data_IF_577140954860
#
_entry.id   IF_577140954860
#
_cell.length_a   1.000
_cell.length_b   1.000
_cell.length_c   1.000
_cell.angle_alpha   90.00
_cell.angle_beta   90.00
_cell.angle_gamma   90.00
#
_symmetry.space_group_name_H-M   'P 1'
#
loop_
_entity.id
_entity.type
_entity.pdbx_description
1 polymer ?
#
# COMPACT_ATOMS: atom_id res chain seq x y z
N UNK A 1 7.03 19.52 -5.65
CA UNK A 1 6.76 19.32 -5.51
C UNK A 1 6.11 19.41 -5.65
N UNK A 2 6.32 18.79 -4.93
CA UNK A 2 5.59 18.58 -5.25
C UNK A 2 4.98 18.20 -5.09
N UNK A 3 5.08 17.61 -5.31
CA UNK A 3 3.38 17.03 -5.75
C UNK A 3 3.71 16.95 -7.00
N UNK A 4 4.13 16.12 -7.01
CA UNK A 4 4.35 15.89 -7.78
C UNK A 4 4.16 15.53 -7.94
N UNK A 5 4.58 15.15 -8.20
CA UNK A 5 4.41 14.39 -8.71
C UNK A 5 4.59 14.08 -9.21
N UNK A 6 4.02 13.25 -9.65
CA UNK A 6 3.58 13.16 -10.22
C UNK A 6 3.13 12.14 -10.40
N UNK A 7 3.19 11.48 -10.49
CA UNK A 7 2.65 10.55 -10.82
C UNK A 7 1.76 11.13 -11.24
N UNK A 8 1.40 10.51 -11.53
CA UNK A 8 1.19 10.16 -11.62
C UNK A 8 0.56 10.17 -11.60
N UNK A 9 -0.27 10.14 -11.85
CA UNK A 9 -0.66 10.09 -12.09
C UNK A 9 -0.55 10.46 -13.06
N UNK A 10 -0.08 10.47 -12.85
CA UNK A 10 -0.10 10.88 -12.93
C UNK A 10 0.70 11.02 -13.59
N UNK A 11 0.95 11.10 -13.53
CA UNK A 11 1.26 11.10 -13.62
C UNK A 11 1.58 11.35 -13.91
N UNK A 12 1.90 11.32 -14.42
CA UNK A 12 2.31 11.11 -14.27
C UNK A 12 2.89 11.96 -14.86
N UNK A 13 2.94 11.92 -14.51
CA UNK A 13 3.99 12.60 -14.50
C UNK A 13 4.22 12.63 -14.66
N UNK A 14 4.80 12.88 -13.76
CA UNK A 14 5.24 13.03 -13.23
C UNK A 14 6.21 13.48 -13.68
N UNK A 15 6.46 13.32 -13.06
CA UNK A 15 7.37 14.07 -12.81
C UNK A 15 7.81 13.84 -12.64
N UNK A 16 7.95 14.90 -12.56
CA UNK A 16 9.29 14.60 -12.65
C UNK A 16 9.57 14.05 -11.64
N UNK A 17 10.09 13.74 -11.69
CA UNK A 17 10.33 13.08 -10.60
C UNK A 17 11.12 12.02 -10.84
N UNK A 18 11.50 11.82 -11.51
CA UNK A 18 11.94 10.78 -12.48
C UNK A 18 13.53 10.54 -12.33
N UNK A 19 14.03 11.51 -11.76
CA UNK A 19 16.04 11.50 -11.80
C UNK A 19 16.30 10.21 -11.34
N UNK A 20 15.59 9.48 -10.02
CA UNK A 20 15.62 8.29 -9.24
C UNK A 20 14.78 7.19 -10.44
N UNK A 21 16.11 6.23 -10.86
CA UNK A 21 14.97 5.55 -12.16
C UNK A 21 14.60 4.37 -11.46
N UNK A 22 13.50 4.03 -10.76
CA UNK A 22 12.92 2.74 -10.32
C UNK A 22 12.05 2.13 -12.16
N UNK A 23 12.37 1.18 -12.03
CA UNK A 23 11.42 0.59 -12.91
C UNK A 23 10.03 1.17 -12.61
N UNK A 24 9.10 1.15 -13.74
CA UNK A 24 7.72 1.58 -13.53
C UNK A 24 7.20 0.43 -12.53
N UNK A 25 6.68 0.72 -11.67
CA UNK A 25 5.63 -0.34 -10.65
C UNK A 25 4.75 -1.02 -11.50
N UNK A 26 4.67 -1.86 -11.88
CA UNK A 26 3.15 -2.39 -12.49
C UNK A 26 2.05 -2.95 -11.73
N UNK A 27 1.23 -2.46 -12.02
CA UNK A 27 0.12 -2.69 -11.10
C UNK A 27 -1.02 -3.63 -11.49
N UNK A 28 -1.75 -4.71 -10.18
CA UNK A 28 -2.22 -5.59 -10.81
C UNK A 28 -3.52 -5.32 -11.02
N UNK A 29 -4.16 -5.82 -12.00
CA UNK A 29 -5.59 -5.46 -12.81
C UNK A 29 -6.32 -6.34 -12.13
N UNK A 30 -7.78 -6.13 -11.79
CA UNK A 30 -8.86 -6.97 -11.45
C UNK A 30 -8.80 -7.83 -12.28
N UNK A 31 -9.87 -9.11 -12.20
CA UNK A 31 -10.03 -9.72 -13.00
C UNK A 31 -11.23 -10.38 -12.65
N UNK A 32 -12.45 -11.28 -14.08
CA UNK A 32 -13.69 -11.45 -13.77
C UNK A 32 -12.96 -12.71 -12.84
N UNK A 33 -12.36 -13.04 -13.13
CA UNK A 33 -12.24 -14.75 -12.05
C UNK A 33 -11.86 -14.50 -10.90
N UNK A 34 -11.24 -13.18 -10.56
CA UNK A 34 -10.36 -12.67 -9.45
C UNK A 34 -10.61 -11.53 -8.90
N UNK A 35 -11.53 -11.39 -8.05
CA UNK A 35 -11.66 -9.99 -7.24
C UNK A 35 -10.56 -9.38 -6.98
N UNK A 36 -9.35 -10.26 -6.71
CA UNK A 36 -8.29 -9.36 -5.81
C UNK A 36 -6.62 -10.05 -6.04
N UNK A 37 -5.85 -8.96 -6.66
CA UNK A 37 -4.95 -9.34 -7.07
C UNK A 37 -3.75 -8.58 -6.33
N UNK A 38 -2.72 -9.29 -5.64
CA UNK A 38 -1.77 -8.53 -4.94
C UNK A 38 -0.74 -9.06 -5.68
N UNK A 39 0.52 -7.92 -5.72
CA UNK A 39 1.76 -8.46 -6.15
C UNK A 39 2.47 -7.82 -5.11
N UNK A 40 3.76 -8.59 -4.65
CA UNK A 40 4.52 -8.32 -3.76
C UNK A 40 6.06 -7.34 -4.64
N UNK A 41 6.44 -6.14 -4.61
CA UNK A 41 7.40 -5.48 -5.28
C UNK A 41 8.56 -5.14 -4.40
N UNK A 42 9.74 -5.82 -4.69
CA UNK A 42 10.67 -5.54 -3.88
C UNK A 42 11.15 -3.89 -4.23
N UNK A 43 10.98 -2.75 -3.68
CA UNK A 43 11.66 -1.44 -3.94
C UNK A 43 12.80 -1.34 -4.29
N UNK A 44 13.78 -1.69 -2.68
CA UNK A 44 15.17 -2.08 -2.65
C UNK A 44 14.83 -2.83 -1.62
N UNK A 45 16.26 -3.00 -0.44
CA UNK A 45 16.72 -3.69 0.16
C UNK A 45 15.93 -3.58 1.40
N UNK A 46 15.43 -2.53 1.65
CA UNK A 46 14.70 -1.58 2.97
C UNK A 46 13.33 -1.54 2.97
N UNK A 47 12.74 -1.57 1.50
CA UNK A 47 11.30 -1.57 1.43
C UNK A 47 10.78 -2.21 0.31
N UNK A 48 9.87 -2.56 1.13
CA UNK A 48 8.80 -3.59 0.07
C UNK A 48 7.31 -3.22 -0.46
N UNK A 49 6.85 -2.87 -1.41
CA UNK A 49 5.48 -2.38 -1.95
C UNK A 49 4.87 -3.55 -1.85
N UNK A 50 3.43 -3.36 -1.50
CA UNK A 50 2.52 -4.23 -1.37
C UNK A 50 1.29 -3.78 -2.10
N UNK A 51 1.04 -4.02 -3.39
CA UNK A 51 0.06 -3.50 -3.97
C UNK A 51 -1.16 -4.60 -4.40
N UNK A 52 -2.14 -4.05 -4.28
CA UNK A 52 -3.21 -4.91 -4.27
C UNK A 52 -3.93 -4.20 -5.17
N UNK A 53 -5.15 -5.00 -5.83
CA UNK A 53 -6.19 -4.34 -6.58
C UNK A 53 -7.39 -5.21 -6.72
N UNK A 54 -8.63 -4.49 -6.96
CA UNK A 54 -10.11 -4.88 -6.72
C UNK A 54 -10.64 -5.15 -5.37
N UNK A 55 -11.48 -5.60 -4.56
CA UNK A 55 -11.97 -5.88 -3.21
C UNK A 55 -11.41 -6.73 -2.55
N UNK A 56 -11.24 -5.89 -1.43
CA UNK A 56 -10.74 -6.67 -0.12
C UNK A 56 -11.89 -6.63 0.92
N UNK A 57 -12.45 -8.39 1.21
CA UNK A 57 -13.83 -8.79 1.84
C UNK A 57 -12.83 -9.79 2.15
N UNK A 58 -14.27 -10.02 3.23
CA UNK A 58 -13.86 -11.68 3.99
C UNK A 58 -13.01 -12.87 2.66
N UNK A 59 -13.52 -12.73 1.49
CA UNK A 59 -13.92 -13.56 0.97
C UNK A 59 -12.47 -13.80 0.58
N UNK A 60 -11.93 -12.38 -0.27
CA UNK A 60 -10.14 -12.55 -0.28
C UNK A 60 -9.34 -11.70 0.67
N UNK A 61 -9.42 -11.34 1.65
CA UNK A 61 -8.48 -11.01 2.82
C UNK A 61 -7.30 -11.85 2.95
N UNK A 62 -7.85 -13.05 3.02
CA UNK A 62 -6.44 -14.18 2.66
C UNK A 62 -5.08 -13.75 1.79
N UNK A 63 -5.62 -13.45 0.44
CA UNK A 63 -4.60 -13.07 -0.30
C UNK A 63 -3.64 -11.97 -0.14
N UNK A 64 -4.36 -10.96 0.96
CA UNK A 64 -3.81 -9.95 1.37
C UNK A 64 -2.78 -10.53 2.51
N UNK A 65 -3.26 -11.31 3.32
CA UNK A 65 -2.47 -12.09 4.58
C UNK A 65 -1.33 -12.79 4.01
N UNK A 66 -1.46 -13.46 2.68
CA UNK A 66 -0.71 -14.60 2.50
C UNK A 66 0.39 -13.36 1.83
N UNK A 67 0.19 -12.44 1.09
CA UNK A 67 1.31 -11.24 0.73
C UNK A 67 1.97 -10.99 1.96
N UNK A 68 1.13 -10.25 2.74
CA UNK A 68 2.10 -9.77 4.25
C UNK A 68 3.06 -11.02 5.35
N UNK A 69 2.53 -12.08 4.87
CA UNK A 69 3.68 -12.81 6.00
C UNK A 69 4.65 -13.10 5.81
N UNK A 70 5.53 -14.30 6.56
CA UNK A 70 6.81 -13.85 6.76
C UNK A 70 7.79 -13.12 6.24
N UNK A 71 8.79 -12.50 6.04
CA UNK A 71 10.05 -11.50 6.67
C UNK A 71 9.64 -10.55 5.39
N UNK A 72 9.41 -9.14 6.80
CA UNK A 72 9.50 -8.18 5.84
C UNK A 72 10.22 -7.14 5.72
N UNK A 73 10.76 -6.27 5.08
CA UNK A 73 12.10 -5.43 5.38
C UNK A 73 11.82 -4.48 6.39
N UNK A 74 12.64 -3.50 6.54
CA UNK A 74 12.54 -2.27 7.30
C UNK A 74 11.32 -1.52 7.42
N UNK A 75 10.58 -1.18 5.88
CA UNK A 75 9.38 -0.67 5.80
C UNK A 75 8.64 -1.43 4.56
N UNK A 76 7.42 -1.86 4.71
CA UNK A 76 6.54 -2.20 3.44
C UNK A 76 5.70 -0.83 3.80
N UNK A 77 4.74 -0.77 2.58
CA UNK A 77 4.21 0.04 1.77
C UNK A 77 2.87 -1.07 1.65
N UNK A 78 2.11 -0.83 1.66
CA UNK A 78 0.75 -1.65 1.37
C UNK A 78 -0.14 -0.32 0.34
N UNK A 79 0.14 -0.26 -0.92
CA UNK A 79 -0.82 0.38 -1.82
C UNK A 79 -2.00 -0.33 -2.22
N UNK A 80 -3.01 0.66 -1.66
CA UNK A 80 -4.48 0.42 -2.04
C UNK A 80 -5.30 1.25 -2.97
N UNK A 81 -4.41 2.01 -3.55
CA UNK A 81 -4.91 2.91 -4.70
C UNK A 81 -5.77 2.04 -5.56
N UNK A 82 -5.71 1.29 -5.93
CA UNK A 82 -6.21 0.55 -6.98
C UNK A 82 -7.59 -0.45 -6.16
N UNK A 83 -7.50 -0.65 -4.84
CA UNK A 83 -8.83 -1.13 -4.18
C UNK A 83 -10.08 0.03 -4.28
N UNK A 84 -10.91 -0.68 -4.28
CA UNK A 84 -12.32 0.00 -4.74
C UNK A 84 -12.66 -0.43 -3.19
N UNK A 85 -12.40 -1.07 -2.87
CA UNK A 85 -13.98 -1.67 -1.29
C UNK A 85 -13.03 -2.29 -0.15
N UNK A 86 -12.38 -2.16 1.11
CA UNK A 86 -12.28 -2.60 2.00
C UNK A 86 -12.84 -2.85 3.25
N UNK A 87 -13.13 -4.24 3.07
CA UNK A 87 -14.27 -4.66 4.40
C UNK A 87 -13.67 -4.75 5.82
N UNK A 88 -13.76 -5.17 6.80
CA UNK A 88 -13.33 -5.28 8.24
C UNK A 88 -12.27 -6.51 8.06
N UNK A 89 -12.44 -7.57 7.46
CA UNK A 89 -11.64 -8.57 7.07
C UNK A 89 -10.18 -7.65 7.05
N UNK A 90 -10.16 -7.11 5.77
CA UNK A 90 -8.80 -6.72 5.34
C UNK A 90 -7.92 -5.80 5.91
N UNK A 91 -9.03 -4.62 6.59
CA UNK A 91 -8.84 -4.08 7.42
C UNK A 91 -7.83 -4.43 8.49
N UNK A 92 -8.50 -6.02 9.50
CA UNK A 92 -7.95 -6.64 10.42
C UNK A 92 -6.42 -7.16 10.44
N UNK A 93 -6.90 -7.73 8.95
CA UNK A 93 -4.74 -8.04 8.11
C UNK A 93 -4.70 -6.89 8.46
N UNK A 94 -4.66 -5.49 7.75
CA UNK A 94 -2.93 -4.61 7.77
C UNK A 94 -2.91 -4.23 9.33
N UNK A 95 -4.00 -4.50 10.13
CA UNK A 95 -3.69 -4.03 11.25
C UNK A 95 -2.98 -5.07 11.90
N UNK A 96 -3.59 -6.28 11.93
CA UNK A 96 -2.28 -7.15 12.39
C UNK A 96 -0.99 -7.23 12.10
N UNK A 97 -0.49 -7.13 10.51
CA UNK A 97 0.58 -6.76 9.96
C UNK A 97 1.43 -5.72 10.53
N UNK A 98 0.93 -4.72 10.50
CA UNK A 98 1.21 -3.22 11.46
C UNK A 98 1.74 -3.70 12.64
N UNK A 99 0.90 -4.43 13.45
CA UNK A 99 1.20 -4.33 14.94
C UNK A 99 3.13 -5.76 15.29
N UNK A 100 2.74 -6.41 13.90
CA UNK A 100 3.73 -7.70 14.15
C UNK A 100 4.92 -6.55 13.95
N UNK A 101 4.93 -5.90 12.53
CA UNK A 101 5.94 -5.21 12.72
C UNK A 101 6.52 -4.45 12.92
N UNK A 102 5.71 -3.75 13.97
CA UNK A 102 6.47 -2.20 15.18
C UNK A 102 6.70 -3.17 16.27
N UNK A 103 6.36 -4.92 16.84
CA UNK A 103 7.14 -5.81 17.57
C UNK A 103 8.82 -5.55 16.72
N UNK A 104 8.62 -6.05 15.67
CA UNK A 104 10.16 -6.13 15.10
C UNK A 104 10.64 -4.68 14.82
N UNK A 105 10.28 -3.69 15.29
CA UNK A 105 11.10 -2.11 15.08
C UNK A 105 11.00 -2.31 13.55
N UNK A 106 9.95 -2.40 12.79
CA UNK A 106 9.57 -1.90 11.29
C UNK A 106 8.55 -1.35 11.11
N UNK A 107 8.49 -0.77 10.10
CA UNK A 107 7.45 0.20 9.63
C UNK A 107 6.42 0.09 9.06
N UNK A 108 5.28 0.46 8.85
CA UNK A 108 4.41 -0.21 7.59
C UNK A 108 3.12 0.99 7.67
N UNK A 109 3.05 1.28 6.62
CA UNK A 109 2.55 2.68 5.62
C UNK A 109 1.33 2.46 4.84
N UNK A 110 0.08 2.93 4.58
CA UNK A 110 -0.96 2.44 3.70
C UNK A 110 -0.83 3.93 2.62
N UNK A 111 -1.26 3.29 1.74
CA UNK A 111 -1.18 4.18 0.37
C UNK A 111 -3.12 4.00 -0.06
N UNK A 112 -4.00 5.08 -0.05
CA UNK A 112 -5.33 4.50 -0.20
C UNK A 112 -5.73 6.10 -1.02
N UNK A 113 -6.57 6.18 -1.54
CA UNK A 113 -7.12 7.36 -2.16
C UNK A 113 -8.88 7.28 -2.64
N UNK A 114 -9.21 5.84 -2.55
CA UNK A 114 -11.01 6.11 -3.05
C UNK A 114 -11.57 6.23 -1.87
N UNK A 115 -12.34 6.85 -1.69
CA UNK A 115 -13.66 7.23 -0.54
C UNK A 115 -13.93 6.24 0.12
N UNK A 116 -14.48 5.24 -0.03
CA UNK A 116 -14.71 3.65 0.72
C UNK A 116 -13.68 3.58 1.78
N UNK A 117 -12.25 3.54 0.97
CA UNK A 117 -11.03 2.95 2.09
C UNK A 117 -10.81 3.76 2.74
N UNK A 118 -10.44 4.99 2.73
CA UNK A 118 -10.38 6.30 3.63
C UNK A 118 -11.69 5.93 4.74
N UNK A 119 -13.06 6.11 3.99
CA UNK A 119 -13.83 6.49 5.16
C UNK A 119 -13.58 5.13 6.46
N UNK A 120 -13.11 3.47 5.35
CA UNK A 120 -13.00 2.88 6.84
C UNK A 120 -11.79 2.74 8.03
N UNK A 121 -10.89 3.17 6.93
CA UNK A 121 -9.54 3.77 7.74
C UNK A 121 -9.72 4.81 9.20
N UNK A 122 -10.33 5.87 8.27
CA UNK A 122 -10.82 6.54 9.44
C UNK A 122 -11.80 6.04 10.57
N UNK A 123 -12.83 5.71 10.27
CA UNK A 123 -13.43 5.23 10.62
C UNK A 123 -13.15 4.39 12.36
N UNK A 124 -12.22 3.44 12.04
CA UNK A 124 -11.71 2.49 13.24
C UNK A 124 -10.39 2.99 13.10
N UNK A 125 -10.11 4.41 13.40
CA UNK A 125 -8.95 5.25 13.81
C UNK A 125 -7.76 5.01 13.50
N UNK A 126 -7.66 4.03 12.12
CA UNK A 126 -6.41 3.06 11.54
C UNK A 126 -5.21 4.20 11.51
N UNK A 127 -5.89 5.21 10.61
CA UNK A 127 -4.63 6.41 10.67
C UNK A 127 -3.96 6.89 11.82
N UNK A 128 -4.40 7.00 12.49
CA UNK A 128 -3.48 7.25 13.93
C UNK A 128 -2.65 6.71 14.53
N UNK A 129 -2.61 5.22 13.86
CA UNK A 129 -1.43 4.01 14.36
C UNK A 129 -0.81 3.73 12.81
N UNK A 130 -1.25 3.63 11.55
CA UNK A 130 -0.60 3.31 10.55
C UNK A 130 -0.65 4.38 9.16
N UNK A 131 0.90 5.04 8.87
CA UNK A 131 0.53 6.26 8.37
C UNK A 131 -0.04 6.37 6.59
N UNK A 132 -1.16 6.79 6.91
CA UNK A 132 -1.95 6.86 5.40
C UNK A 132 -1.62 8.10 4.71
N UNK A 133 -0.89 7.65 3.03
CA UNK A 133 -1.06 8.60 2.29
C UNK A 133 -1.63 8.50 0.85
N UNK A 134 -1.79 9.26 -0.30
CA UNK A 134 -2.86 9.17 -0.99
C UNK A 134 -2.11 8.95 -2.48
N UNK A 135 -1.06 9.30 -2.38
CA UNK A 135 0.27 8.72 -3.62
C UNK A 135 1.60 7.93 -2.80
N UNK A 136 1.40 7.03 -4.17
CA UNK A 136 2.61 5.90 -3.65
C UNK A 136 3.96 6.85 -3.56
N UNK A 137 3.98 7.85 -4.50
CA UNK A 137 5.71 8.37 -4.29
C UNK A 137 5.98 9.02 -3.14
N UNK A 138 4.57 9.84 -2.37
CA UNK A 138 4.93 10.35 -0.95
C UNK A 138 4.84 9.06 -0.03
N UNK A 139 4.15 8.04 0.13
CA UNK A 139 4.56 7.13 1.05
C UNK A 139 5.97 6.74 1.30
N UNK A 140 6.56 6.52 -0.56
CA UNK A 140 7.90 6.11 -0.54
C UNK A 140 9.15 7.38 0.30
N UNK A 141 8.70 8.60 -0.28
CA UNK A 141 9.40 9.55 0.30
C UNK A 141 9.68 9.50 1.98
N UNK A 142 8.26 9.30 2.14
CA UNK A 142 8.41 9.27 3.85
C UNK A 142 8.80 8.25 4.82
N UNK A 143 9.19 7.47 3.89
CA UNK A 143 9.56 6.37 4.78
C UNK A 143 11.18 6.83 5.23
N UNK A 144 11.25 6.17 6.73
CA UNK A 144 12.47 6.42 7.71
C UNK A 144 13.96 5.82 6.65
N UNK A 145 14.77 6.98 6.71
CA UNK A 145 16.15 6.94 6.09
C UNK A 145 16.47 4.99 6.12
N UNK A 146 16.57 4.92 4.71
CA UNK A 146 16.80 3.85 4.40
C UNK A 146 18.61 3.33 4.19
#
# INVERSE_FOLDING_TARGET
>A
MTERIPFTRSSRDGPAFRTVHHPAIPRPRPSAENLLQVQRIRWNEDLLVVAAAGEIDLATAGRLEQALRGHLPAATVLDLSEVGFLGVAGLRVIESAAARARTERRTTSVVADSRPVLRLLQLFGTETQIPVYRRLDHAILEVPNQ
#
